data_IF_047512334732
#
_entry.id   IF_047512334732
#
_cell.length_a   1.000
_cell.length_b   1.000
_cell.length_c   1.000
_cell.angle_alpha   90.00
_cell.angle_beta   90.00
_cell.angle_gamma   90.00
#
_symmetry.space_group_name_H-M   'P 1'
#
loop_
_entity.id
_entity.type
_entity.pdbx_description
1 polymer ?
#
# COMPACT_ATOMS: atom_id res chain seq x y z
N UNK A 1 -6.07 -35.42 26.47
CA UNK A 1 -6.96 -35.41 25.37
C UNK A 1 -7.35 -34.17 25.31
N UNK A 2 -7.81 -32.93 25.94
CA UNK A 2 -7.95 -32.34 25.90
C UNK A 2 -7.02 -31.14 25.17
N UNK A 3 -5.56 -31.28 25.37
CA UNK A 3 -4.47 -30.92 24.65
C UNK A 3 -4.79 -31.05 23.07
N UNK A 4 -3.99 -32.24 23.12
CA UNK A 4 -4.63 -32.27 21.36
C UNK A 4 -5.76 -32.57 20.82
N UNK A 5 -7.10 -31.92 21.01
CA UNK A 5 -8.45 -31.44 20.82
C UNK A 5 -7.73 -29.56 20.24
N UNK A 6 -7.45 -29.23 21.53
CA UNK A 6 -6.81 -27.62 20.92
C UNK A 6 -6.27 -27.83 19.83
N UNK A 7 -5.03 -28.27 20.28
CA UNK A 7 -4.41 -28.20 18.77
C UNK A 7 -4.64 -28.52 17.39
N UNK A 8 -5.65 -29.44 17.19
CA UNK A 8 -6.49 -30.16 16.32
C UNK A 8 -7.48 -28.60 15.54
N UNK A 9 -8.22 -27.96 16.55
CA UNK A 9 -8.72 -27.04 16.46
C UNK A 9 -8.30 -25.91 15.72
N UNK A 10 -7.41 -26.06 16.69
CA UNK A 10 -6.17 -24.56 15.64
C UNK A 10 -5.57 -24.65 14.71
N UNK A 11 -5.11 -26.10 14.28
CA UNK A 11 -4.79 -26.00 12.98
C UNK A 11 -6.22 -26.08 11.99
N UNK A 12 -6.92 -26.64 12.25
CA UNK A 12 -8.31 -26.39 11.23
C UNK A 12 -8.84 -25.07 11.03
N UNK A 13 -8.89 -24.37 12.19
CA UNK A 13 -9.08 -22.57 11.77
C UNK A 13 -8.01 -22.00 11.24
N UNK A 14 -6.68 -22.13 11.35
CA UNK A 14 -5.94 -22.03 10.49
C UNK A 14 -5.93 -22.05 8.82
N UNK A 15 -6.35 -23.55 8.72
CA UNK A 15 -6.60 -24.00 7.82
C UNK A 15 -7.59 -23.17 6.73
N UNK A 16 -8.72 -22.83 7.70
CA UNK A 16 -10.09 -22.46 7.38
C UNK A 16 -9.86 -20.82 6.74
N UNK A 17 -8.94 -20.34 7.62
CA UNK A 17 -8.38 -18.98 7.32
C UNK A 17 -7.67 -18.57 6.35
N UNK A 18 -6.61 -19.74 5.85
CA UNK A 18 -5.92 -20.20 4.81
C UNK A 18 -6.56 -19.87 3.72
N UNK A 19 -7.78 -21.21 3.42
CA UNK A 19 -8.16 -21.11 2.53
C UNK A 19 -8.79 -20.28 2.33
N UNK A 20 -9.80 -19.25 2.95
CA UNK A 20 -10.98 -17.72 2.51
C UNK A 20 -9.66 -17.00 2.07
N UNK A 21 -8.47 -16.52 2.00
CA UNK A 21 -7.74 -16.09 1.81
C UNK A 21 -6.83 -15.71 0.56
N UNK A 22 -6.44 -17.64 0.53
CA UNK A 22 -5.70 -18.29 -0.69
C UNK A 22 -6.52 -18.62 -1.72
N UNK A 23 -7.77 -19.15 -1.38
CA UNK A 23 -8.58 -19.67 -2.51
C UNK A 23 -8.91 -18.53 -3.33
N UNK A 24 -9.41 -17.44 -3.45
CA UNK A 24 -9.71 -16.54 -4.43
C UNK A 24 -8.78 -15.87 -5.18
N UNK A 25 -7.50 -16.00 -4.42
CA UNK A 25 -6.03 -16.28 -5.47
C UNK A 25 -5.73 -17.00 -5.75
N UNK A 26 -5.81 -18.55 -5.70
CA UNK A 26 -5.64 -19.46 -6.30
C UNK A 26 -6.80 -19.39 -7.77
N UNK A 27 -7.98 -19.25 -7.56
CA UNK A 27 -9.13 -19.04 -8.36
C UNK A 27 -8.62 -18.02 -9.41
N UNK A 28 -8.56 -17.04 -8.86
CA UNK A 28 -7.99 -16.00 -10.24
C UNK A 28 -6.67 -16.28 -10.56
N UNK A 29 -5.85 -16.90 -9.95
CA UNK A 29 -4.58 -17.57 -10.98
C UNK A 29 -5.31 -18.21 -12.18
N UNK A 30 -6.13 -19.37 -11.42
CA UNK A 30 -6.13 -20.80 -12.63
C UNK A 30 -7.10 -19.73 -13.44
N UNK A 31 -8.15 -19.18 -13.62
CA UNK A 31 -8.63 -18.19 -14.27
C UNK A 31 -7.59 -17.33 -15.32
N UNK A 32 -6.48 -16.97 -14.73
CA UNK A 32 -5.24 -16.47 -16.19
C UNK A 32 -4.76 -17.24 -16.98
N UNK A 33 -4.83 -18.55 -16.95
CA UNK A 33 -3.94 -19.61 -17.39
C UNK A 33 -5.25 -20.22 -18.00
N UNK A 34 -6.45 -20.28 -17.98
CA UNK A 34 -7.67 -20.57 -18.61
C UNK A 34 -8.02 -20.27 -19.79
N UNK A 35 -8.33 -21.57 -20.74
CA UNK A 35 -8.88 -20.98 -21.90
C UNK A 35 -10.48 -20.06 -22.12
N UNK A 36 -10.14 -18.97 -22.65
CA UNK A 36 -11.69 -18.23 -22.61
C UNK A 36 -12.90 -18.94 -22.52
N UNK A 37 -12.98 -20.63 -23.55
CA UNK A 37 -13.93 -21.58 -23.44
C UNK A 37 -14.18 -22.34 -22.09
N UNK A 38 -13.15 -22.93 -21.40
CA UNK A 38 -13.27 -23.16 -20.38
C UNK A 38 -13.81 -22.36 -18.95
N UNK A 39 -13.63 -21.16 -19.54
CA UNK A 39 -14.42 -19.70 -18.03
C UNK A 39 -16.09 -19.92 -17.82
N UNK A 40 -16.05 -19.87 -19.61
CA UNK A 40 -17.98 -19.99 -19.55
C UNK A 40 -19.13 -21.26 -19.86
N UNK A 41 -17.92 -22.05 -19.60
CA UNK A 41 -17.96 -23.97 -20.06
C UNK A 41 -19.43 -24.08 -18.39
N UNK A 42 -20.37 -24.80 -18.98
CA UNK A 42 -21.04 -25.74 -18.26
C UNK A 42 -21.50 -26.82 -18.16
N UNK A 43 -21.18 -27.90 -16.99
CA UNK A 43 -20.97 -27.00 -15.88
C UNK A 43 -19.27 -26.62 -15.62
N UNK A 44 -19.06 -25.58 -14.45
CA UNK A 44 -17.88 -25.12 -14.53
C UNK A 44 -16.56 -26.48 -13.76
N UNK A 45 -15.64 -26.20 -15.22
CA UNK A 45 -14.32 -26.87 -15.02
C UNK A 45 -13.58 -25.97 -13.77
N UNK A 46 -13.37 -26.52 -12.74
CA UNK A 46 -12.14 -26.13 -11.68
C UNK A 46 -10.51 -25.75 -12.23
N UNK A 47 -10.16 -26.40 -12.92
CA UNK A 47 -8.67 -26.65 -13.88
C UNK A 47 -8.83 -26.36 -15.10
N UNK A 48 -8.06 -25.90 -15.72
CA UNK A 48 -8.01 -25.57 -17.50
C UNK A 48 -7.47 -26.89 -17.52
N UNK A 49 -8.12 -27.10 -19.18
CA UNK A 49 -8.07 -28.36 -19.55
C UNK A 49 -6.42 -28.08 -20.90
N UNK A 50 -6.17 -26.96 -20.71
CA UNK A 50 -5.10 -26.41 -21.59
C UNK A 50 -4.48 -25.27 -20.61
N UNK A 51 -3.24 -25.34 -20.61
CA UNK A 51 -2.41 -24.31 -19.45
C UNK A 51 -2.20 -23.29 -20.73
N UNK A 52 -2.82 -22.18 -20.33
CA UNK A 52 -2.49 -21.10 -21.50
C UNK A 52 -1.52 -19.97 -20.94
N UNK A 53 -0.34 -19.49 -21.09
CA UNK A 53 0.43 -18.14 -20.38
C UNK A 53 0.35 -17.25 -21.76
N UNK A 54 -0.07 -17.19 -22.84
CA UNK A 54 -0.47 -16.12 -23.63
C UNK A 54 -0.66 -14.93 -23.39
N UNK A 55 -1.25 -14.58 -22.21
CA UNK A 55 -1.69 -13.37 -21.95
C UNK A 55 -0.62 -12.51 -20.84
N UNK A 56 0.06 -13.95 -19.96
CA UNK A 56 0.87 -13.13 -19.56
C UNK A 56 2.23 -12.72 -20.75
N UNK A 57 2.84 -13.00 -21.38
CA UNK A 57 3.40 -12.68 -22.77
C UNK A 57 2.62 -11.33 -22.69
N UNK A 58 1.68 -11.29 -23.61
CA UNK A 58 1.19 -10.12 -24.15
C UNK A 58 1.27 -9.14 -22.95
N UNK A 59 0.96 -9.48 -21.93
CA UNK A 59 0.95 -8.40 -20.36
C UNK A 59 2.75 -7.58 -20.40
N UNK A 60 3.54 -8.58 -20.69
CA UNK A 60 4.65 -7.94 -20.83
C UNK A 60 5.39 -7.53 -21.86
N UNK A 61 4.72 -7.96 -22.65
CA UNK A 61 5.22 -7.26 -24.31
C UNK A 61 4.80 -5.64 -24.63
N UNK A 62 6.04 -5.19 -25.18
CA UNK A 62 5.79 -3.48 -25.22
C UNK A 62 5.65 -3.26 -26.59
N UNK A 63 4.76 -3.81 -27.14
CA UNK A 63 4.18 -3.47 -28.61
C UNK A 63 3.26 -2.94 -28.60
N UNK A 64 2.94 -2.09 -29.03
CA UNK A 64 1.81 -0.97 -29.17
C UNK A 64 0.31 -1.62 -29.66
N UNK A 65 0.40 -2.26 -30.11
CA UNK A 65 -1.06 -3.29 -30.59
C UNK A 65 -1.08 -3.89 -29.04
N UNK A 66 -0.57 -4.43 -28.47
CA UNK A 66 -1.00 -5.34 -27.26
C UNK A 66 -1.29 -4.84 -25.77
N UNK A 67 -2.14 -5.06 -25.04
CA UNK A 67 -1.92 -4.42 -24.09
C UNK A 67 -0.85 -4.10 -22.95
N UNK A 68 0.02 -4.61 -23.15
CA UNK A 68 1.22 -4.56 -21.72
C UNK A 68 2.06 -3.23 -22.04
N UNK A 69 2.23 -2.73 -23.26
CA UNK A 69 2.84 -1.51 -23.06
C UNK A 69 1.99 -0.37 -22.22
N UNK A 70 0.42 -0.97 -22.23
CA UNK A 70 -0.18 0.16 -21.64
C UNK A 70 -0.59 -0.54 -19.88
N UNK A 71 -0.14 -1.81 -19.68
CA UNK A 71 -0.26 -2.24 -18.08
C UNK A 71 1.46 -1.85 -17.68
N UNK A 72 2.18 -2.06 -18.27
CA UNK A 72 4.02 -2.32 -17.90
C UNK A 72 4.03 -0.24 -17.01
N UNK A 73 3.22 0.63 -18.25
CA UNK A 73 3.31 2.08 -18.46
C UNK A 73 2.83 2.15 -16.63
N UNK A 74 1.74 1.96 -16.50
CA UNK A 74 0.66 2.27 -15.42
C UNK A 74 1.51 1.41 -14.07
N UNK A 75 2.05 0.32 -14.56
CA UNK A 75 2.90 -0.61 -12.96
C UNK A 75 3.99 0.59 -12.73
N UNK A 76 4.95 0.72 -13.79
CA UNK A 76 6.04 1.46 -13.44
C UNK A 76 5.48 2.84 -13.02
N UNK A 77 4.48 3.76 -13.19
CA UNK A 77 3.68 5.19 -12.41
C UNK A 77 3.49 4.41 -11.21
N UNK A 78 2.82 3.54 -10.85
CA UNK A 78 2.52 3.33 -9.49
C UNK A 78 3.59 2.77 -8.59
N UNK A 79 4.62 2.27 -9.00
CA UNK A 79 5.73 2.32 -8.19
C UNK A 79 6.17 3.03 -7.80
N UNK A 80 6.44 4.40 -9.40
CA UNK A 80 7.07 5.55 -8.76
C UNK A 80 6.01 6.63 -7.60
N UNK A 81 4.84 6.38 -8.13
CA UNK A 81 4.06 7.65 -6.94
C UNK A 81 3.67 7.05 -6.03
N UNK A 82 3.64 5.42 -5.54
CA UNK A 82 3.33 5.13 -4.18
C UNK A 82 4.99 5.36 -3.56
N UNK A 83 6.24 4.93 -4.18
CA UNK A 83 7.38 4.99 -3.73
C UNK A 83 7.63 6.20 -3.07
N UNK A 84 7.45 7.24 -4.27
CA UNK A 84 7.23 8.71 -4.16
C UNK A 84 6.73 9.70 -2.50
N UNK A 85 5.19 8.91 -2.65
CA UNK A 85 4.73 9.75 -1.67
C UNK A 85 4.84 9.07 -0.24
N UNK A 86 5.33 7.91 -0.29
CA UNK A 86 5.47 7.14 1.00
C UNK A 86 6.77 7.61 1.57
N UNK A 87 7.62 8.02 0.76
CA UNK A 87 9.14 8.60 0.93
C UNK A 87 8.96 9.51 1.36
N UNK A 88 8.61 10.98 0.74
CA UNK A 88 8.53 12.21 1.22
C UNK A 88 7.47 12.17 2.18
N UNK A 89 6.04 11.11 2.36
CA UNK A 89 5.49 11.32 3.76
C UNK A 89 6.14 10.73 5.10
N UNK A 90 7.06 9.64 4.36
CA UNK A 90 7.87 9.37 6.04
C UNK A 90 8.65 10.35 6.57
N UNK A 91 9.46 11.24 5.24
CA UNK A 91 10.83 12.38 5.88
C UNK A 91 10.13 13.49 6.49
N UNK A 92 8.68 13.57 6.05
CA UNK A 92 8.11 14.40 7.21
C UNK A 92 7.36 14.15 8.70
N UNK A 93 6.47 13.11 8.83
CA UNK A 93 5.95 12.12 9.27
C UNK A 93 6.82 11.74 10.24
N UNK A 94 8.63 11.54 10.07
CA UNK A 94 9.36 11.50 11.49
C UNK A 94 9.63 12.62 12.46
N UNK A 95 10.02 13.67 11.65
CA UNK A 95 10.03 14.59 12.76
C UNK A 95 8.69 15.02 13.09
N UNK A 96 7.58 15.53 12.25
CA UNK A 96 6.42 15.41 12.79
C UNK A 96 6.16 14.58 14.15
N UNK A 97 6.07 13.45 14.37
CA UNK A 97 5.72 12.00 14.96
C UNK A 97 6.57 12.52 16.34
N UNK A 98 7.50 12.49 16.20
CA UNK A 98 9.18 12.99 17.01
C UNK A 98 8.59 14.31 18.18
N UNK A 99 8.25 15.04 17.03
CA UNK A 99 7.84 16.83 18.12
C UNK A 99 6.36 16.15 18.65
N UNK A 100 4.97 15.64 18.06
CA UNK A 100 3.95 15.69 18.92
C UNK A 100 4.56 14.62 20.19
N UNK A 101 5.40 13.79 20.30
CA UNK A 101 5.53 12.64 20.98
C UNK A 101 6.17 13.43 22.33
N UNK A 102 7.43 14.07 21.72
CA UNK A 102 8.13 15.04 22.94
C UNK A 102 7.87 16.24 23.37
N UNK A 103 6.73 17.27 22.79
CA UNK A 103 6.42 18.55 23.32
C UNK A 103 4.92 18.27 23.52
N UNK A 104 4.93 18.67 24.86
CA UNK A 104 3.21 18.38 25.04
C UNK A 104 2.57 19.71 24.64
N UNK A 105 1.47 20.00 24.43
CA UNK A 105 0.72 21.03 24.02
C UNK A 105 0.53 21.04 21.87
N UNK A 106 0.85 20.13 21.45
CA UNK A 106 1.00 19.90 20.02
C UNK A 106 0.03 18.88 19.33
N UNK A 107 -0.57 18.71 20.28
CA UNK A 107 -1.77 17.17 20.09
C UNK A 107 -3.08 17.89 19.48
N UNK A 108 -3.70 18.76 19.51
CA UNK A 108 -4.51 19.44 18.55
C UNK A 108 -4.42 19.48 17.28
N UNK A 109 -2.86 20.20 16.97
CA UNK A 109 -2.38 19.90 15.18
C UNK A 109 -2.63 18.97 14.78
N UNK A 110 -1.87 17.78 16.04
CA UNK A 110 -2.10 16.14 15.15
C UNK A 110 -3.70 15.34 15.32
N UNK A 111 -4.59 15.99 16.12
CA UNK A 111 -5.77 15.65 16.14
C UNK A 111 -6.54 16.35 14.99
N UNK A 112 -6.06 17.72 14.32
CA UNK A 112 -6.70 18.40 13.89
C UNK A 112 -6.60 17.79 12.43
N UNK A 113 -4.97 17.08 11.81
CA UNK A 113 -4.69 16.56 10.59
C UNK A 113 -5.52 15.61 10.51
N UNK A 114 -5.62 14.61 11.28
CA UNK A 114 -6.52 13.57 11.37
C UNK A 114 -7.88 13.75 11.18
N UNK A 115 -8.60 14.92 11.75
CA UNK A 115 -9.70 15.07 11.27
C UNK A 115 -10.31 15.09 9.90
N UNK A 116 -9.14 16.27 9.66
CA UNK A 116 -9.17 16.50 7.80
C UNK A 116 -9.17 15.24 7.45
N UNK A 117 -8.05 14.05 7.72
CA UNK A 117 -8.08 12.72 6.88
C UNK A 117 -9.27 11.95 7.03
N UNK A 118 -9.74 12.10 8.02
CA UNK A 118 -11.76 11.83 8.44
C UNK A 118 -12.67 11.76 6.96
N UNK A 119 -12.46 13.09 6.87
CA UNK A 119 -12.93 13.79 5.53
C UNK A 119 -13.74 12.62 4.31
N UNK A 120 -14.03 12.75 3.73
CA UNK A 120 -14.62 12.49 2.62
C UNK A 120 -13.27 12.55 1.53
N UNK A 121 -12.57 11.53 0.39
CA UNK A 121 -11.74 12.55 -0.06
C UNK A 121 -12.67 13.13 -1.39
N UNK A 122 -12.93 12.59 -2.14
CA UNK A 122 -14.35 13.29 -2.37
C UNK A 122 -14.88 15.03 -2.42
N UNK A 123 -15.04 15.50 -1.15
CA UNK A 123 -15.13 16.66 -0.43
C UNK A 123 -13.41 17.53 -1.42
N UNK A 124 -12.38 17.07 -1.54
CA UNK A 124 -11.21 17.54 -1.54
C UNK A 124 -11.14 17.93 -3.23
N UNK A 125 -11.79 17.02 -4.01
CA UNK A 125 -11.51 16.57 -5.35
C UNK A 125 -12.00 18.14 -6.30
N UNK A 126 -12.94 19.30 -6.22
CA UNK A 126 -12.57 19.91 -6.74
C UNK A 126 -11.45 21.19 -6.72
N UNK A 127 -11.37 21.41 -4.82
CA UNK A 127 -10.50 22.64 -4.37
C UNK A 127 -9.06 21.85 -5.13
N UNK A 128 -8.59 20.26 -4.80
CA UNK A 128 -7.74 20.17 -5.06
C UNK A 128 -7.38 20.39 -6.77
N UNK A 129 -8.06 20.01 -7.63
CA UNK A 129 -8.47 19.75 -8.43
C UNK A 129 -7.76 21.23 -9.89
N UNK A 130 -8.50 22.31 -8.88
CA UNK A 130 -8.03 23.93 -9.88
C UNK A 130 -6.46 23.95 -8.57
N UNK A 131 -6.13 23.66 -8.28
CA UNK A 131 -4.54 23.81 -7.22
C UNK A 131 -3.59 23.23 -8.19
N UNK A 132 -4.20 22.11 -8.46
CA UNK A 132 -3.40 21.30 -9.42
C UNK A 132 -3.33 22.19 -10.88
N UNK A 133 -4.40 22.68 -11.18
CA UNK A 133 -4.70 22.88 -12.73
C UNK A 133 -3.75 24.32 -12.63
N UNK A 134 -3.67 24.86 -11.89
CA UNK A 134 -2.88 26.37 -11.64
C UNK A 134 -1.34 26.49 -11.54
N UNK A 135 -0.87 24.93 -10.78
CA UNK A 135 0.29 24.80 -11.06
C UNK A 135 0.59 24.03 -12.02
N UNK A 136 -0.29 23.75 -13.00
CA UNK A 136 0.08 22.73 -13.84
C UNK A 136 0.43 21.26 -13.98
N UNK A 137 0.00 20.78 -13.07
CA UNK A 137 0.45 19.25 -12.38
C UNK A 137 -0.40 18.45 -12.42
N UNK A 138 -1.94 18.48 -12.92
CA UNK A 138 -2.44 17.78 -13.61
C UNK A 138 -1.81 16.81 -14.61
N UNK A 139 -2.15 15.33 -14.65
CA UNK A 139 -1.78 14.99 -15.35
C UNK A 139 0.23 14.35 -15.30
N UNK A 140 0.59 14.90 -13.83
CA UNK A 140 1.73 14.48 -13.54
C UNK A 140 2.08 13.57 -12.21
N UNK A 141 2.83 12.88 -12.27
CA UNK A 141 3.53 12.08 -11.50
C UNK A 141 3.67 12.61 -9.81
N UNK A 142 4.38 14.09 -10.17
CA UNK A 142 4.84 14.97 -8.90
C UNK A 142 3.20 15.32 -8.16
N UNK A 143 2.43 15.69 -9.10
CA UNK A 143 0.87 16.71 -9.03
C UNK A 143 0.17 15.16 -7.75
N UNK A 144 0.48 13.80 -8.72
CA UNK A 144 -0.41 12.43 -8.01
C UNK A 144 0.48 12.33 -6.42
N UNK A 145 1.70 12.57 -6.82
CA UNK A 145 2.47 12.58 -5.22
C UNK A 145 2.70 13.40 -4.06
N UNK A 146 2.05 14.43 -4.76
CA UNK A 146 1.87 15.69 -3.39
C UNK A 146 0.21 15.78 -3.44
N UNK A 147 -0.61 14.77 -3.64
CA UNK A 147 -1.80 14.20 -3.21
C UNK A 147 -2.04 13.65 -2.66
N UNK A 148 -1.02 12.74 -2.95
CA UNK A 148 -0.94 11.43 -1.67
C UNK A 148 -0.43 11.52 -0.49
N UNK A 149 0.59 12.56 -0.75
CA UNK A 149 1.57 13.01 0.59
C UNK A 149 0.24 13.55 1.82
N UNK A 150 -0.96 14.33 1.46
CA UNK A 150 -1.75 14.79 1.98
C UNK A 150 -2.47 13.83 3.01
N UNK A 151 -2.82 12.68 2.06
CA UNK A 151 -3.69 11.74 2.54
C UNK A 151 -2.65 10.94 3.82
N UNK A 152 -1.82 9.89 3.32
CA UNK A 152 -0.38 9.47 4.18
C UNK A 152 0.32 9.90 5.37
N UNK A 153 0.51 11.03 5.06
CA UNK A 153 1.53 11.74 5.85
C UNK A 153 0.95 12.04 7.47
N UNK A 154 -0.92 12.09 7.72
CA UNK A 154 -1.66 12.10 9.07
C UNK A 154 -1.54 10.97 9.70
N UNK A 155 -1.91 10.00 8.90
CA UNK A 155 -1.45 8.56 8.81
C UNK A 155 -0.11 7.75 9.50
N UNK A 156 0.45 8.54 8.75
CA UNK A 156 2.12 7.55 9.42
C UNK A 156 2.75 8.47 10.60
N UNK A 157 2.43 10.23 10.16
CA UNK A 157 2.31 10.58 12.01
C UNK A 157 1.82 10.52 13.48
N UNK A 158 0.77 9.90 12.98
CA UNK A 158 -0.12 9.32 13.91
C UNK A 158 0.29 7.44 14.62
N UNK A 159 0.54 7.18 13.32
CA UNK A 159 1.36 5.57 13.74
C UNK A 159 2.47 5.67 14.75
N UNK A 160 3.90 6.49 13.82
CA UNK A 160 4.97 7.12 14.50
C UNK A 160 5.02 7.63 16.05
N UNK A 161 4.13 8.49 15.96
CA UNK A 161 3.88 9.09 17.41
C UNK A 161 3.74 7.87 18.04
N UNK A 162 2.61 7.37 18.01
CA UNK A 162 2.11 5.97 19.12
C UNK A 162 3.65 5.41 19.52
N UNK A 163 4.30 5.06 18.66
CA UNK A 163 5.20 4.01 19.26
C UNK A 163 6.60 5.06 19.67
N UNK A 164 6.96 6.17 19.57
CA UNK A 164 7.74 7.32 19.82
C UNK A 164 7.07 7.32 21.16
N UNK A 165 5.98 7.44 21.44
CA UNK A 165 5.41 7.89 23.04
C UNK A 165 5.57 5.97 23.95
N UNK A 166 5.64 5.07 23.10
CA UNK A 166 6.18 3.89 24.28
C UNK A 166 7.47 4.05 24.32
N UNK A 167 8.39 4.73 23.83
CA UNK A 167 9.89 4.32 23.84
C UNK A 167 10.55 5.17 25.45
N UNK A 168 11.40 4.76 26.38
CA UNK A 168 11.44 4.94 27.33
C UNK A 168 12.48 6.44 26.89
N UNK A 169 11.82 7.17 27.67
CA UNK A 169 12.14 8.98 27.51
C UNK A 169 13.59 9.36 28.09
N UNK A 170 13.79 8.52 29.64
CA UNK A 170 14.99 8.30 30.41
C UNK A 170 16.71 8.20 29.69
N UNK A 171 16.35 7.47 28.21
CA UNK A 171 17.09 7.07 27.23
C UNK A 171 17.81 8.35 26.54
N UNK A 172 16.64 9.48 26.35
CA UNK A 172 16.86 10.21 25.49
C UNK A 172 16.74 11.58 26.16
N UNK A 173 16.80 11.41 27.23
CA UNK A 173 17.25 12.52 27.92
C UNK A 173 18.82 12.42 28.63
N UNK A 174 19.66 11.30 29.17
CA UNK A 174 20.52 10.63 28.90
C UNK A 174 21.58 11.24 27.90
N UNK A 175 21.18 11.19 26.73
CA UNK A 175 21.53 11.23 25.43
C UNK A 175 22.01 12.72 25.26
N UNK A 176 20.83 12.96 25.64
CA UNK A 176 20.75 14.94 25.70
C UNK A 176 21.77 15.55 26.69
N UNK A 177 22.36 14.63 27.80
CA UNK A 177 23.12 15.07 29.06
C UNK A 177 24.68 14.46 28.38
N UNK A 178 24.48 13.85 27.51
CA UNK A 178 25.62 13.46 26.37
C UNK A 178 25.97 14.56 25.62
N UNK A 179 25.22 15.60 25.61
CA UNK A 179 25.49 16.93 24.47
C UNK A 179 24.88 16.91 23.20
N UNK A 180 24.37 15.38 23.18
CA UNK A 180 23.48 15.14 21.64
C UNK A 180 21.89 16.39 21.16
N UNK A 181 22.40 16.92 19.99
CA UNK A 181 21.04 18.07 20.03
C UNK A 181 20.11 17.23 19.35
N UNK A 182 18.94 17.74 19.24
CA UNK A 182 17.29 17.08 19.44
C UNK A 182 17.25 16.39 17.90
N UNK A 183 18.07 16.98 17.19
CA UNK A 183 17.89 16.30 15.65
C UNK A 183 19.12 15.31 15.54
N UNK A 184 19.92 14.74 16.65
CA UNK A 184 20.72 14.06 17.05
C UNK A 184 20.23 12.60 17.78
N UNK A 185 19.50 13.17 18.84
CA UNK A 185 18.58 11.70 19.51
C UNK A 185 17.65 11.48 18.47
N UNK A 186 16.87 12.14 17.70
CA UNK A 186 16.00 11.71 16.94
C UNK A 186 16.84 10.39 15.58
N UNK A 187 17.96 10.81 15.19
CA UNK A 187 18.55 10.05 14.14
C UNK A 187 19.37 8.94 14.72
N UNK A 188 19.79 9.21 15.91
CA UNK A 188 20.77 8.20 16.68
C UNK A 188 20.32 7.13 17.80
N UNK A 189 19.00 7.64 18.48
CA UNK A 189 18.41 7.12 19.36
C UNK A 189 17.31 6.67 19.46
N UNK A 190 16.36 7.48 18.87
CA UNK A 190 14.66 7.67 18.65
C UNK A 190 14.23 6.63 17.26
N UNK A 191 15.09 7.02 16.38
CA UNK A 191 15.37 5.99 15.19
C UNK A 191 15.44 4.98 15.18
N UNK A 192 16.53 3.86 15.66
CA UNK A 192 17.20 2.94 15.83
C UNK A 192 15.91 1.96 16.40
N UNK A 193 15.99 2.35 17.80
CA UNK A 193 14.33 1.49 18.78
C UNK A 193 13.72 1.53 17.90
N UNK A 194 12.90 2.29 17.03
CA UNK A 194 11.60 2.34 16.27
C UNK A 194 11.93 2.02 14.84
N UNK A 195 12.78 1.57 14.86
CA UNK A 195 13.36 0.21 13.39
C UNK A 195 12.23 -0.40 12.88
N UNK A 196 11.53 -0.98 14.07
CA UNK A 196 10.69 -2.18 13.75
C UNK A 196 8.78 -1.71 13.15
N UNK A 197 8.63 -0.59 13.88
CA UNK A 197 7.48 0.86 13.39
C UNK A 197 7.82 1.00 11.69
N UNK A 198 9.13 1.68 11.75
CA UNK A 198 9.63 2.65 10.54
C UNK A 198 9.07 2.14 9.40
N UNK A 199 9.42 0.46 9.34
CA UNK A 199 9.22 -0.67 8.28
C UNK A 199 7.75 -1.18 8.11
N UNK A 200 7.28 -1.27 9.28
CA UNK A 200 5.57 -0.77 9.26
C UNK A 200 4.73 -0.07 8.59
N UNK A 201 5.28 1.38 9.04
CA UNK A 201 4.90 2.69 8.84
C UNK A 201 5.39 2.68 6.82
N UNK A 202 6.47 2.03 6.37
CA UNK A 202 6.67 2.44 5.21
C UNK A 202 6.05 1.30 4.41
N UNK A 203 5.71 0.36 4.75
CA UNK A 203 4.63 -0.65 4.09
C UNK A 203 3.39 -0.05 4.33
N UNK A 204 2.41 0.39 5.55
CA UNK A 204 1.40 0.83 4.87
C UNK A 204 1.03 2.16 4.43
N UNK A 205 2.05 2.98 4.33
CA UNK A 205 2.19 4.45 3.72
C UNK A 205 2.34 4.13 2.23
N UNK A 206 3.29 2.92 1.65
CA UNK A 206 3.40 2.43 0.32
C UNK A 206 1.75 1.95 -0.32
N UNK A 207 1.63 1.13 0.71
CA UNK A 207 0.16 0.19 0.11
C UNK A 207 -1.24 1.32 0.02
N UNK A 208 -1.14 2.44 0.95
CA UNK A 208 -2.29 3.46 0.65
C UNK A 208 -2.24 4.29 -0.40
N UNK A 209 -0.65 4.18 -0.96
CA UNK A 209 -0.40 5.09 -2.44
C UNK A 209 -0.74 4.36 -3.40
N UNK A 210 -0.14 2.21 -3.32
CA UNK A 210 -0.55 1.75 -3.97
C UNK A 210 -1.99 1.52 -4.45
N UNK A 211 -3.25 1.34 -3.72
CA UNK A 211 -3.81 1.04 -4.30
C UNK A 211 -5.00 2.16 -4.32
N UNK A 212 -4.26 3.71 -4.34
CA UNK A 212 -5.61 4.87 -4.38
C UNK A 212 -5.27 4.59 -6.30
N UNK A 213 -7.01 4.88 -6.25
CA UNK A 213 -8.03 4.80 -7.51
C UNK A 213 -8.27 5.96 -7.77
N UNK A 214 -8.54 6.74 -6.61
CA UNK A 214 -9.72 7.79 -6.88
C UNK A 214 -8.97 8.93 -7.06
N UNK A 215 -8.42 9.37 -6.63
CA UNK A 215 -7.55 10.82 -7.06
C UNK A 215 -7.12 10.47 -8.39
N UNK A 216 -6.24 9.29 -8.74
CA UNK A 216 -5.64 8.82 -9.74
C UNK A 216 -6.64 9.01 -10.89
N UNK A 217 -7.52 8.72 -10.77
CA UNK A 217 -9.11 8.74 -11.93
C UNK A 217 -9.21 10.22 -12.64
N UNK A 218 -9.53 10.95 -11.70
CA UNK A 218 -9.83 12.04 -11.76
C UNK A 218 -8.91 13.12 -11.85
N UNK A 219 -7.59 12.97 -11.64
CA UNK A 219 -5.98 13.63 -11.86
C UNK A 219 -5.51 13.23 -13.12
N UNK A 220 -5.34 12.08 -13.28
CA UNK A 220 -4.57 11.68 -14.97
C UNK A 220 -5.67 11.26 -15.42
N UNK A 221 -6.29 12.06 -16.44
CA UNK A 221 -6.77 11.69 -17.37
C UNK A 221 -6.16 11.40 -18.94
N UNK A 222 -4.81 11.45 -18.71
CA UNK A 222 -3.79 10.58 -19.80
C UNK A 222 -3.09 9.76 -19.43
N UNK A 223 -2.43 8.78 -20.24
CA UNK A 223 -1.42 7.88 -19.63
C UNK A 223 -0.67 8.09 -18.89
N UNK A 224 0.03 9.47 -19.05
CA UNK A 224 1.61 9.30 -18.61
C UNK A 224 1.55 9.48 -16.91
N UNK A 225 0.81 9.93 -16.17
CA UNK A 225 0.43 9.73 -15.11
C UNK A 225 -0.50 8.57 -14.23
N UNK A 226 -0.94 8.08 -15.38
CA UNK A 226 -2.16 6.92 -14.69
C UNK A 226 -1.22 6.08 -14.03
N UNK A 227 -2.38 5.52 -12.89
CA UNK A 227 -1.93 4.33 -12.07
C UNK A 227 -2.62 3.03 -12.42
N UNK A 228 -2.06 1.92 -12.34
CA UNK A 228 -2.55 0.44 -12.22
C UNK A 228 -3.47 0.59 -11.77
N UNK A 229 -4.17 0.89 -10.58
CA UNK A 229 -5.73 0.48 -10.61
C UNK A 229 -6.59 1.09 -11.51
N UNK A 230 -6.27 2.26 -11.63
CA UNK A 230 -6.97 3.56 -13.15
C UNK A 230 -7.15 2.09 -13.97
N UNK A 231 -5.77 1.92 -14.76
CA UNK A 231 -5.26 1.70 -15.67
C UNK A 231 -6.44 -0.04 -15.98
N UNK A 232 -6.50 -0.91 -14.40
CA UNK A 232 -7.15 -2.21 -14.48
C UNK A 232 -8.40 -1.77 -14.38
N UNK A 233 -9.19 -1.14 -13.93
CA UNK A 233 -10.59 -0.33 -14.28
C UNK A 233 -11.03 -0.17 -16.25
N UNK A 234 -9.54 0.09 -16.42
CA UNK A 234 -10.11 0.36 -17.62
C UNK A 234 -10.16 -0.94 -18.64
N UNK A 235 -9.49 -2.17 -18.28
CA UNK A 235 -9.77 -3.46 -18.62
C UNK A 235 -10.89 -4.27 -18.42
N UNK A 236 -11.43 -3.53 -17.21
CA UNK A 236 -13.27 -4.07 -17.15
C UNK A 236 -13.93 -3.57 -18.05
N UNK A 237 -13.58 -2.35 -18.47
CA UNK A 237 -14.87 -1.66 -19.16
C UNK A 237 -14.58 -1.80 -21.01
N UNK A 238 -13.51 -2.35 -21.60
CA UNK A 238 -13.45 -2.95 -22.78
C UNK A 238 -14.76 -3.79 -23.81
N UNK A 239 -14.91 -3.84 -24.81
CA UNK A 239 -15.81 -3.81 -25.69
C UNK A 239 -15.51 -5.43 -25.59
N UNK A 240 -14.92 -5.93 -25.34
CA UNK A 240 -14.85 -7.71 -24.84
C UNK A 240 -13.91 -7.76 -23.97
N UNK A 241 -14.82 -7.93 -22.86
CA UNK A 241 -14.27 -8.41 -21.63
C UNK A 241 -13.20 -9.63 -21.28
N UNK A 242 -12.35 -10.19 -21.69
CA UNK A 242 -11.35 -11.00 -21.51
C UNK A 242 -11.18 -11.78 -20.25
N UNK A 243 -12.17 -12.34 -19.24
CA UNK A 243 -11.77 -12.35 -17.91
C UNK A 243 -10.47 -12.54 -17.45
N UNK A 244 -10.27 -14.13 -18.57
CA UNK A 244 -8.78 -14.25 -18.19
C UNK A 244 -7.53 -13.68 -18.24
N UNK A 245 -7.48 -12.31 -19.14
CA UNK A 245 -6.48 -11.27 -18.79
C UNK A 245 -6.61 -10.35 -17.69
N UNK A 246 -7.95 -10.08 -17.13
CA UNK A 246 -8.54 -9.48 -16.00
C UNK A 246 -7.33 -10.06 -14.90
N UNK A 247 -8.19 -11.32 -14.60
CA UNK A 247 -7.07 -12.18 -13.97
C UNK A 247 -5.74 -12.38 -13.95
N UNK A 248 -5.20 -12.32 -15.18
CA UNK A 248 -3.81 -12.29 -15.28
C UNK A 248 -3.09 -10.79 -14.77
N UNK A 249 -3.76 -9.33 -14.97
CA UNK A 249 -3.35 -8.01 -14.52
C UNK A 249 -3.80 -8.24 -13.60
N UNK A 250 -4.39 -8.98 -12.54
CA UNK A 250 -4.88 -8.59 -11.06
C UNK A 250 -3.86 -9.58 -10.13
N UNK A 251 -3.35 -11.16 -11.29
CA UNK A 251 -2.03 -11.62 -10.32
C UNK A 251 -0.53 -10.55 -10.52
N UNK A 252 -0.32 -10.24 -11.84
CA UNK A 252 0.65 -9.34 -11.94
C UNK A 252 0.94 -8.24 -10.61
N UNK A 253 -0.30 -7.33 -11.23
CA UNK A 253 -0.57 -6.24 -10.09
C UNK A 253 -0.42 -6.60 -8.67
N UNK A 254 -0.50 -7.79 -8.45
CA UNK A 254 -0.60 -8.42 -6.07
C UNK A 254 1.53 -8.89 -6.25
N UNK A 255 2.34 -8.48 -7.18
CA UNK A 255 3.51 -9.29 -7.33
C UNK A 255 3.93 -8.31 -6.38
N UNK A 256 3.66 -7.11 -6.57
CA UNK A 256 5.00 -5.50 -6.03
C UNK A 256 4.15 -5.75 -4.78
N UNK A 257 2.98 -5.64 -3.76
CA UNK A 257 2.76 -5.16 -3.06
C UNK A 257 3.36 -6.78 -1.81
N UNK A 258 3.09 -8.31 -2.34
CA UNK A 258 3.43 -9.39 -2.01
C UNK A 258 5.13 -9.26 -1.54
N UNK A 259 6.01 -8.63 -2.74
CA UNK A 259 7.17 -8.98 -2.56
C UNK A 259 7.84 -7.90 -1.35
N UNK A 260 7.21 -6.67 -1.23
CA UNK A 260 7.64 -5.77 -0.39
C UNK A 260 7.26 -6.62 1.33
N UNK A 261 5.92 -6.74 1.24
CA UNK A 261 5.46 -7.65 2.73
C UNK A 261 6.21 -8.78 2.76
N UNK A 262 6.95 -9.53 1.97
CA UNK A 262 7.03 -10.71 2.54
C UNK A 262 9.18 -9.64 2.74
N UNK A 263 9.39 -9.29 1.95
CA UNK A 263 10.34 -8.60 2.35
C UNK A 263 10.17 -8.15 3.67
N UNK A 264 9.47 -7.12 4.08
CA UNK A 264 9.13 -6.51 5.20
C UNK A 264 8.97 -7.52 6.48
N UNK A 265 8.14 -8.81 6.24
CA UNK A 265 7.46 -9.72 7.49
C UNK A 265 8.42 -9.48 8.89
N UNK A 266 9.55 -9.83 8.79
CA UNK A 266 10.37 -9.90 10.00
C UNK A 266 10.06 -8.31 11.01
N UNK A 267 9.71 -7.35 10.22
CA UNK A 267 9.74 -5.82 10.15
C UNK A 267 8.63 -5.45 11.04
N UNK A 268 7.39 -6.22 10.71
CA UNK A 268 6.04 -6.25 11.01
C UNK A 268 5.67 -7.13 11.93
N UNK A 269 5.91 -8.23 12.13
CA UNK A 269 6.05 -9.32 13.19
C UNK A 269 6.25 -8.56 14.60
N UNK A 270 7.76 -7.95 14.61
CA UNK A 270 8.23 -7.13 15.40
C UNK A 270 7.64 -5.94 16.30
N UNK A 271 6.96 -5.11 15.10
CA UNK A 271 6.40 -3.94 15.53
C UNK A 271 4.85 -3.91 15.67
N UNK A 272 4.16 -5.30 15.47
CA UNK A 272 2.68 -5.47 16.15
C UNK A 272 2.72 -6.44 17.23
N UNK A 273 3.53 -7.21 17.49
CA UNK A 273 3.74 -7.83 18.81
C UNK A 273 4.23 -6.79 20.03
N UNK A 274 4.92 -5.91 19.58
CA UNK A 274 5.64 -4.41 20.47
C UNK A 274 4.73 -3.66 21.66
N UNK A 275 3.24 -3.37 19.96
CA UNK A 275 2.19 -2.71 20.62
C UNK A 275 1.24 -3.56 21.37
N UNK A 276 1.13 -4.63 20.97
CA UNK A 276 0.16 -5.71 21.68
C UNK A 276 0.52 -6.61 23.22
N UNK A 277 1.29 -6.62 23.64
CA UNK A 277 2.08 -6.50 25.10
C UNK A 277 2.00 -5.60 26.35
N UNK A 278 0.73 -5.26 26.13
CA UNK A 278 0.37 -4.68 27.36
C UNK A 278 -0.79 -5.82 28.09
N UNK A 279 0.02 -6.76 28.20
CA UNK A 279 -1.11 -7.94 29.13
C UNK A 279 0.39 -9.00 29.96
#
# INVERSE_FOLDING_TARGET
MKRKIRTLLRYAAALLVAASILGPMLWLFLMSVSSGSDLTRIPLEWLPRQWDFSRYAQLVSLDADQPGALFLHALWNSLLVATGATAISLLLAIPAAFSFSRYPGRDGWLFGSLAIYMVPPVAFVLPLYFVLQQLSLLNTHLGLVLVYCSLILPFLTWMLKNQFDALPLDIEQAARLDGLRVWQVLLRITLPLAKPVLGASALFGWLLAWDEFFYALLFTSNIQAQTLPVTIAGFTAGRATDDGLIAAVGILASVPPLFIAIWLQKTLVSGLASGGSKG
#
